data_IF_308023761022
#
_entry.id   IF_308023761022
#
_cell.length_a   1.000
_cell.length_b   1.000
_cell.length_c   1.000
_cell.angle_alpha   90.00
_cell.angle_beta   90.00
_cell.angle_gamma   90.00
#
_symmetry.space_group_name_H-M   'P 1'
#
loop_
_entity.id
_entity.type
_entity.pdbx_description
1 polymer ?
#
# COMPACT_ATOMS: atom_id res chain seq x y z
N UNK A 1 -42.31 31.60 17.58
CA UNK A 1 -41.13 32.19 16.73
C UNK A 1 -40.10 31.60 17.65
N UNK A 2 -39.41 30.07 18.04
CA UNK A 2 -38.39 30.27 18.63
C UNK A 2 -37.03 30.85 18.21
N UNK A 3 -36.52 31.19 18.67
CA UNK A 3 -34.80 31.97 18.46
C UNK A 3 -33.90 30.83 18.83
N UNK A 4 -33.28 30.25 17.74
CA UNK A 4 -32.37 29.35 17.81
C UNK A 4 -30.99 30.34 18.96
N UNK A 5 -30.10 29.55 19.39
CA UNK A 5 -28.98 30.53 20.59
C UNK A 5 -28.22 30.23 19.48
N UNK A 6 -26.75 31.18 19.30
CA UNK A 6 -25.94 30.73 18.62
C UNK A 6 -24.94 29.35 18.52
N UNK A 7 -25.03 29.13 20.31
CA UNK A 7 -24.75 27.32 20.32
C UNK A 7 -24.94 26.76 20.09
N UNK A 8 -26.53 26.27 19.23
CA UNK A 8 -26.86 25.10 18.44
C UNK A 8 -26.04 25.20 16.81
N UNK A 9 -25.02 26.13 16.79
CA UNK A 9 -24.65 26.13 15.69
C UNK A 9 -23.30 25.45 15.18
N UNK A 10 -22.61 25.25 16.33
CA UNK A 10 -21.11 24.41 16.31
C UNK A 10 -21.00 23.60 16.89
N UNK A 11 -22.23 22.49 17.24
CA UNK A 11 -22.59 21.33 17.70
C UNK A 11 -22.63 20.27 15.66
N UNK A 12 -22.82 21.07 14.88
CA UNK A 12 -23.48 20.53 13.73
C UNK A 12 -22.19 20.37 12.66
N UNK A 13 -20.85 21.08 13.01
CA UNK A 13 -20.01 21.06 12.43
C UNK A 13 -18.76 20.06 12.98
N UNK A 14 -19.04 19.15 13.85
CA UNK A 14 -18.17 18.00 14.34
C UNK A 14 -18.73 16.98 14.09
N UNK A 15 -19.96 16.84 13.86
CA UNK A 15 -20.43 15.04 13.17
C UNK A 15 -20.14 14.96 12.04
N UNK A 16 -19.53 15.89 11.25
CA UNK A 16 -19.63 15.54 9.78
C UNK A 16 -18.47 13.92 9.31
N UNK A 17 -17.33 14.36 9.71
CA UNK A 17 -16.04 13.78 9.35
C UNK A 17 -15.51 12.81 9.75
N UNK A 18 -16.49 12.37 11.45
CA UNK A 18 -17.03 11.07 11.94
C UNK A 18 -16.95 10.13 11.34
N UNK A 19 -18.70 10.42 10.92
CA UNK A 19 -19.46 9.69 10.28
C UNK A 19 -19.11 9.13 9.01
N UNK A 20 -18.62 9.98 8.22
CA UNK A 20 -17.73 9.57 6.60
C UNK A 20 -17.09 9.11 6.67
N UNK A 21 -15.99 9.35 7.47
CA UNK A 21 -14.70 8.07 7.57
C UNK A 21 -15.24 6.59 7.87
N UNK A 22 -16.57 6.46 9.27
CA UNK A 22 -17.00 5.37 9.61
C UNK A 22 -17.67 4.83 9.04
N UNK A 23 -18.57 5.51 7.78
CA UNK A 23 -19.38 4.98 7.20
C UNK A 23 -18.11 4.37 5.70
N UNK A 24 -17.66 5.04 5.17
CA UNK A 24 -16.14 4.14 4.62
C UNK A 24 -15.34 3.20 4.96
N UNK A 25 -15.21 3.22 6.09
CA UNK A 25 -15.00 1.84 6.60
C UNK A 25 -15.46 0.84 6.92
N UNK A 26 -16.42 0.93 6.86
CA UNK A 26 -17.58 0.00 6.81
C UNK A 26 -17.91 -0.70 5.60
N UNK A 27 -17.71 -0.03 4.52
CA UNK A 27 -18.06 -0.31 2.62
C UNK A 27 -16.73 -0.79 2.64
N UNK A 28 -15.20 -0.50 2.89
CA UNK A 28 -14.26 -1.30 2.83
C UNK A 28 -14.05 -2.42 3.29
N UNK A 29 -14.24 -2.88 4.98
CA UNK A 29 -14.75 -4.15 5.62
C UNK A 29 -15.82 -5.36 4.30
N UNK A 30 -16.81 -4.35 4.61
CA UNK A 30 -18.04 -4.90 3.24
C UNK A 30 -17.31 -5.77 2.29
N UNK A 31 -16.74 -5.00 1.34
CA UNK A 31 -15.88 -5.12 0.04
C UNK A 31 -14.74 -6.06 0.27
N UNK A 32 -14.05 -5.91 1.18
CA UNK A 32 -12.92 -7.08 1.47
C UNK A 32 -13.26 -8.42 1.81
N UNK A 33 -14.66 -8.57 2.28
CA UNK A 33 -15.09 -9.92 3.02
C UNK A 33 -15.81 -10.43 1.79
N UNK A 34 -16.60 -9.76 0.56
CA UNK A 34 -17.01 -9.66 -0.42
C UNK A 34 -16.25 -10.83 -1.10
N UNK A 35 -14.84 -9.93 -1.67
CA UNK A 35 -13.65 -9.94 -1.81
C UNK A 35 -12.84 -11.40 -1.51
N UNK A 36 -13.06 -11.74 -0.43
CA UNK A 36 -12.57 -13.15 0.24
C UNK A 36 -13.70 -14.29 -0.40
N UNK A 37 -14.84 -13.52 -0.35
CA UNK A 37 -15.72 -15.28 -0.88
C UNK A 37 -15.74 -15.27 -2.67
N UNK A 38 -14.62 -14.75 -3.02
CA UNK A 38 -14.84 -14.61 -4.55
C UNK A 38 -13.48 -15.39 -4.70
N UNK A 39 -13.02 -16.23 -5.79
CA UNK A 39 -12.19 -16.86 -6.42
C UNK A 39 -10.75 -16.31 -7.06
N UNK A 40 -10.63 -16.26 -7.67
CA UNK A 40 -9.03 -15.43 -7.79
C UNK A 40 -8.98 -14.34 -8.10
N UNK A 41 -10.33 -13.40 -8.50
CA UNK A 41 -10.33 -11.75 -8.44
C UNK A 41 -10.26 -11.32 -7.12
N UNK A 42 -10.27 -11.98 -5.92
CA UNK A 42 -10.92 -11.85 -4.45
C UNK A 42 -9.22 -11.31 -4.14
N UNK A 43 -8.53 -11.86 -4.25
CA UNK A 43 -6.72 -11.27 -3.75
C UNK A 43 -6.60 -9.29 -4.24
N UNK A 44 -6.62 -9.73 -5.70
CA UNK A 44 -6.70 -8.31 -6.37
C UNK A 44 -7.56 -7.52 -5.38
N UNK A 45 -8.72 -7.38 -5.13
CA UNK A 45 -9.37 -6.58 -4.85
C UNK A 45 -9.00 -6.51 -3.24
N UNK A 46 -8.96 -6.95 -2.73
CA UNK A 46 -7.88 -7.19 -1.11
C UNK A 46 -6.61 -6.64 -0.90
N UNK A 47 -5.90 -6.55 -2.04
CA UNK A 47 -4.71 -6.24 -2.82
C UNK A 47 -4.71 -4.67 -2.43
N UNK A 48 -6.14 -4.06 -3.51
CA UNK A 48 -6.40 -2.63 -3.37
C UNK A 48 -7.25 -2.02 -1.96
N UNK A 49 -7.81 -2.46 -1.77
CA UNK A 49 -8.47 -2.28 -0.31
C UNK A 49 -7.56 -1.50 0.65
N UNK A 50 -6.51 -2.78 1.00
CA UNK A 50 -5.61 -2.69 1.68
C UNK A 50 -4.67 -1.54 1.57
N UNK A 51 -4.43 -1.34 0.00
CA UNK A 51 -3.56 0.00 -0.18
C UNK A 51 -4.39 1.15 0.52
N UNK A 52 -5.66 1.37 0.03
CA UNK A 52 -6.61 2.24 0.30
C UNK A 52 -6.48 2.09 1.97
N UNK A 53 -6.81 1.16 2.56
CA UNK A 53 -6.70 1.01 4.01
C UNK A 53 -5.11 2.07 4.85
N UNK A 54 -4.20 1.56 4.04
CA UNK A 54 -3.32 2.29 4.55
C UNK A 54 -2.81 3.54 4.49
N UNK A 55 -3.13 3.87 3.11
CA UNK A 55 -3.12 5.32 2.69
C UNK A 55 -4.23 6.29 3.29
N UNK A 56 -5.53 6.22 3.78
CA UNK A 56 -6.10 6.68 4.44
C UNK A 56 -6.77 6.53 5.98
N UNK A 57 -5.44 5.78 6.46
CA UNK A 57 -6.26 5.52 8.04
C UNK A 57 -4.94 5.43 8.68
N UNK A 58 -4.70 5.41 10.40
CA UNK A 58 -3.76 5.65 11.10
C UNK A 58 -3.11 4.07 11.01
N UNK A 59 -2.23 4.20 11.47
CA UNK A 59 -0.71 2.79 11.96
C UNK A 59 -1.61 1.91 12.70
N UNK A 60 -2.19 0.77 12.14
CA UNK A 60 -2.74 -0.30 13.13
C UNK A 60 -3.58 -0.71 11.65
N UNK A 61 -4.58 0.11 11.57
CA UNK A 61 -5.60 0.09 10.60
C UNK A 61 -5.83 -1.38 9.49
N UNK A 62 -4.19 -1.61 8.86
CA UNK A 62 -4.56 -2.52 8.17
C UNK A 62 -4.12 -3.93 8.66
N UNK A 63 -3.71 -3.83 10.08
CA UNK A 63 -4.10 -5.17 11.00
C UNK A 63 -5.67 -5.23 11.66
N UNK A 64 -6.20 -4.51 11.55
CA UNK A 64 -7.73 -4.30 12.03
C UNK A 64 -8.41 -4.84 10.50
N UNK A 65 -8.31 -4.28 9.93
CA UNK A 65 -8.74 -4.01 8.00
C UNK A 65 -8.75 -5.95 7.61
N UNK A 66 -7.85 -6.05 8.06
CA UNK A 66 -7.34 -7.92 8.09
C UNK A 66 -8.38 -8.96 9.02
N UNK A 67 -8.46 -8.54 10.36
CA UNK A 67 -9.08 -9.13 11.53
C UNK A 67 -10.27 -8.83 10.80
N UNK A 68 -11.09 -7.58 10.75
CA UNK A 68 -12.67 -7.57 10.06
C UNK A 68 -12.55 -8.03 9.04
N UNK A 69 -12.04 -8.78 8.24
CA UNK A 69 -12.43 -9.00 6.78
C UNK A 69 -12.47 -10.67 6.76
N UNK A 70 -11.80 -11.20 8.26
CA UNK A 70 -11.17 -12.63 8.23
C UNK A 70 -10.23 -13.07 7.69
N UNK A 71 -9.26 -12.24 7.28
CA UNK A 71 -7.85 -12.81 6.44
C UNK A 71 -6.41 -12.59 7.49
N UNK A 72 -5.70 -12.92 7.27
CA UNK A 72 -4.50 -12.73 7.76
C UNK A 72 -3.55 -11.93 7.90
N UNK A 73 -3.54 -10.61 8.57
CA UNK A 73 -2.45 -10.21 8.39
C UNK A 73 -0.96 -9.72 7.03
N UNK A 74 -0.52 -11.07 7.72
CA UNK A 74 0.25 -12.01 6.80
C UNK A 74 -0.05 -11.80 5.56
N UNK A 75 -1.08 -12.07 5.26
CA UNK A 75 -1.96 -12.34 3.73
C UNK A 75 -2.14 -10.66 3.17
N UNK A 76 -3.33 -10.30 4.03
CA UNK A 76 -3.43 -9.25 3.11
C UNK A 76 -2.20 -8.13 2.98
N UNK A 77 -1.24 -8.05 3.46
CA UNK A 77 0.21 -7.12 3.42
C UNK A 77 0.41 -8.00 1.86
N UNK A 78 0.67 -9.48 2.00
CA UNK A 78 1.27 -9.86 0.75
C UNK A 78 0.32 -9.51 -0.36
N UNK A 79 -0.81 -9.59 -0.16
CA UNK A 79 -1.75 -8.80 -1.49
C UNK A 79 -1.92 -7.54 -2.01
N UNK A 80 -1.43 -6.64 -0.72
CA UNK A 80 -1.37 -5.01 -1.08
C UNK A 80 0.45 -5.01 -2.11
N UNK A 81 1.03 -6.14 -1.27
CA UNK A 81 2.48 -5.90 -2.00
C UNK A 81 2.32 -5.99 -3.46
N UNK A 82 1.73 -7.36 -3.96
CA UNK A 82 1.68 -7.49 -5.24
C UNK A 82 0.81 -6.64 -5.84
N UNK A 83 -0.16 -6.12 -5.33
CA UNK A 83 -1.16 -5.63 -5.61
C UNK A 83 -0.80 -4.14 -6.31
N UNK A 84 0.10 -3.30 -5.09
CA UNK A 84 1.27 -2.39 -5.75
C UNK A 84 2.54 -2.39 -6.57
N UNK A 85 2.25 -3.63 -7.25
CA UNK A 85 3.24 -4.35 -8.09
C UNK A 85 3.13 -3.87 -9.47
N UNK A 86 1.82 -4.47 -10.11
CA UNK A 86 1.27 -4.24 -11.68
C UNK A 86 0.21 -3.34 -11.25
N UNK A 87 -0.12 -2.54 -12.32
CA UNK A 87 -1.25 -1.84 -12.94
C UNK A 87 -2.20 -2.52 -13.39
N UNK A 88 -3.28 -2.05 -13.87
CA UNK A 88 -4.42 -2.67 -14.11
C UNK A 88 -4.40 -2.94 -15.71
N UNK A 89 -3.19 -2.16 -16.42
CA UNK A 89 -2.91 -2.80 -17.79
C UNK A 89 -2.49 -4.50 -18.04
N UNK A 90 -1.30 -4.77 -16.89
CA UNK A 90 -0.82 -5.53 -16.61
C UNK A 90 -1.02 -6.72 -16.17
N UNK A 91 -2.10 -6.73 -14.92
CA UNK A 91 -3.11 -7.56 -14.69
C UNK A 91 -3.72 -8.24 -15.63
N UNK A 92 -4.39 -7.25 -16.57
CA UNK A 92 -5.45 -7.74 -17.67
C UNK A 92 -4.72 -8.21 -18.95
N UNK A 93 -3.70 -8.06 -19.30
CA UNK A 93 -2.71 -8.69 -20.16
C UNK A 93 -2.95 -10.53 -20.10
N UNK A 94 -2.68 -11.10 -18.52
CA UNK A 94 -2.05 -12.02 -18.79
C UNK A 94 -3.26 -12.56 -18.20
N UNK A 95 -3.66 -13.68 -18.60
CA UNK A 95 -4.86 -14.56 -17.82
C UNK A 95 -4.01 -15.99 -17.20
N UNK A 96 -3.35 -15.40 -16.24
CA UNK A 96 -2.57 -15.90 -15.06
C UNK A 96 -3.21 -15.91 -13.73
N UNK A 97 -3.29 -16.47 -12.77
CA UNK A 97 -3.76 -16.48 -11.45
C UNK A 97 -2.83 -15.51 -10.66
N UNK A 98 -3.61 -14.73 -9.34
CA UNK A 98 -2.35 -13.93 -8.53
C UNK A 98 -1.35 -14.58 -7.98
N UNK A 99 -1.30 -15.73 -7.60
CA UNK A 99 -0.22 -16.76 -7.53
C UNK A 99 0.87 -16.27 -8.63
N UNK A 100 0.80 -16.59 -9.91
CA UNK A 100 1.59 -16.14 -10.77
C UNK A 100 2.39 -15.08 -10.66
N UNK A 101 1.32 -13.87 -10.84
CA UNK A 101 2.07 -12.64 -9.94
C UNK A 101 3.21 -12.34 -9.30
N UNK A 102 2.65 -13.09 -7.92
CA UNK A 102 2.98 -12.42 -6.63
C UNK A 102 4.62 -13.74 -6.75
N UNK A 103 4.75 -15.02 -7.89
CA UNK A 103 5.82 -15.32 -7.78
C UNK A 103 7.04 -14.74 -8.27
N UNK A 104 6.66 -13.73 -8.82
CA UNK A 104 7.87 -12.82 -9.50
C UNK A 104 7.61 -11.00 -9.20
N UNK A 105 6.70 -11.21 -8.08
CA UNK A 105 6.32 -9.47 -8.15
C UNK A 105 7.96 -8.58 -7.52
N UNK A 106 8.92 -9.73 -6.82
CA UNK A 106 9.97 -8.73 -6.83
C UNK A 106 10.81 -8.66 -7.51
N UNK A 107 11.02 -9.15 -9.35
CA UNK A 107 11.50 -9.13 -9.89
C UNK A 107 11.44 -7.92 -10.88
N UNK A 108 12.38 -7.37 -11.92
CA UNK A 108 12.62 -6.44 -12.51
C UNK A 108 11.76 -6.98 -13.70
N UNK A 109 12.17 -7.97 -13.97
CA UNK A 109 11.76 -8.41 -15.36
C UNK A 109 10.38 -9.50 -15.53
N UNK A 110 9.59 -9.01 -13.97
CA UNK A 110 8.35 -9.58 -13.96
C UNK A 110 7.45 -10.11 -15.19
N UNK A 111 7.05 -8.93 -16.04
CA UNK A 111 6.24 -8.58 -17.03
C UNK A 111 6.67 -10.14 -18.44
N UNK A 112 8.29 -10.14 -18.54
CA UNK A 112 9.51 -11.08 -19.21
C UNK A 112 8.52 -12.44 -18.73
N UNK A 113 8.22 -13.04 -17.26
CA UNK A 113 8.43 -13.87 -16.67
C UNK A 113 7.06 -14.65 -16.83
N UNK A 114 5.77 -13.07 -16.64
CA UNK A 114 4.50 -13.71 -16.88
C UNK A 114 4.27 -14.13 -18.51
N UNK A 115 4.55 -13.43 -18.89
CA UNK A 115 4.64 -13.73 -20.86
C UNK A 115 5.10 -15.37 -20.54
N UNK A 116 6.28 -15.47 -20.35
CA UNK A 116 7.19 -17.26 -20.48
C UNK A 116 5.90 -18.16 -19.82
N UNK A 117 5.46 -17.69 -18.50
CA UNK A 117 4.81 -18.77 -17.93
C UNK A 117 3.22 -18.73 -18.99
N UNK A 118 2.82 -17.53 -19.33
CA UNK A 118 1.24 -17.74 -20.14
C UNK A 118 1.78 -18.64 -21.41
N UNK A 119 2.69 -18.32 -22.73
CA UNK A 119 2.83 -18.90 -23.24
C UNK A 119 3.07 -20.25 -23.38
N UNK A 120 4.08 -20.63 -22.23
CA UNK A 120 4.59 -22.15 -21.81
C UNK A 120 3.43 -22.71 -21.18
N UNK A 121 1.97 -22.28 -20.86
CA UNK A 121 1.28 -23.25 -19.55
C UNK A 121 1.94 -23.26 -18.34
N UNK A 122 2.93 -22.40 -18.07
CA UNK A 122 3.31 -22.95 -16.65
C UNK A 122 2.81 -22.96 -15.57
N UNK A 123 2.64 -23.41 -14.59
CA UNK A 123 2.52 -23.65 -13.08
C UNK A 123 3.14 -22.72 -12.11
N UNK A 124 2.53 -22.03 -11.34
CA UNK A 124 2.89 -21.26 -10.29
C UNK A 124 4.67 -21.39 -10.12
N UNK A 125 4.58 -23.22 -9.47
CA UNK A 125 5.99 -23.65 -9.05
C UNK A 125 7.40 -23.60 -10.17
N UNK A 126 6.38 -24.12 -11.42
CA UNK A 126 7.37 -23.93 -12.88
C UNK A 126 8.32 -22.48 -12.65
N UNK A 127 7.38 -21.50 -12.69
CA UNK A 127 7.08 -19.77 -12.48
C UNK A 127 8.45 -19.69 -11.52
N UNK A 128 8.27 -19.99 -10.35
CA UNK A 128 9.00 -19.56 -8.96
C UNK A 128 10.36 -19.71 -9.48
N UNK A 129 10.35 -21.93 -9.72
CA UNK A 129 11.72 -22.31 -9.99
C UNK A 129 12.84 -21.77 -10.74
N UNK A 130 11.49 -21.82 -12.15
CA UNK A 130 12.72 -21.10 -12.82
C UNK A 130 13.67 -19.53 -13.20
N UNK A 131 12.33 -18.87 -12.66
CA UNK A 131 12.89 -17.46 -12.33
C UNK A 131 13.88 -17.29 -11.29
N UNK A 132 13.88 -17.87 -10.08
CA UNK A 132 14.91 -18.09 -8.94
C UNK A 132 16.06 -18.93 -9.54
N UNK A 133 16.11 -19.73 -10.39
CA UNK A 133 17.61 -20.22 -11.16
C UNK A 133 18.15 -19.26 -11.78
N UNK A 134 16.91 -18.33 -12.67
CA UNK A 134 17.69 -17.63 -13.46
C UNK A 134 18.52 -16.12 -12.51
N UNK A 135 18.38 -16.09 -11.28
CA UNK A 135 18.49 -15.03 -10.62
C UNK A 135 19.76 -15.32 -10.01
N UNK A 136 20.50 -16.22 -9.64
CA UNK A 136 21.50 -16.74 -9.24
C UNK A 136 23.27 -15.50 -9.73
N UNK A 137 22.47 -14.83 -10.60
CA UNK A 137 23.48 -13.81 -10.87
C UNK A 137 23.43 -12.24 -9.79
N UNK A 138 24.22 -11.71 -9.59
CA UNK A 138 24.24 -10.91 -8.58
C UNK A 138 23.05 -9.83 -8.12
N UNK A 139 22.51 -9.86 -7.29
CA UNK A 139 21.25 -9.18 -6.84
C UNK A 139 20.90 -7.77 -7.68
N UNK A 140 20.09 -7.68 -8.37
CA UNK A 140 19.61 -6.40 -9.24
C UNK A 140 18.81 -5.12 -8.00
N UNK A 141 18.93 -3.88 -8.84
CA UNK A 141 18.72 -3.14 -7.77
C UNK A 141 17.98 -2.05 -7.22
N UNK A 142 16.88 -3.27 -6.82
CA UNK A 142 15.92 -2.63 -6.03
C UNK A 142 16.20 -2.42 -4.60
N UNK A 143 17.02 -3.34 -3.94
CA UNK A 143 17.91 -3.10 -3.17
C UNK A 143 18.63 -1.90 -2.47
N UNK A 144 19.13 -1.12 -3.80
CA UNK A 144 19.72 0.43 -4.33
C UNK A 144 19.28 1.13 -4.15
N UNK A 145 17.61 0.93 -4.90
CA UNK A 145 16.33 2.05 -4.75
C UNK A 145 16.03 2.42 -3.68
N UNK A 146 15.88 1.63 -2.54
CA UNK A 146 15.65 1.80 -1.46
C UNK A 146 16.80 2.24 -0.34
N UNK A 147 17.85 1.75 -0.99
CA UNK A 147 18.62 2.42 0.09
C UNK A 147 19.03 3.58 -0.03
N UNK A 148 18.92 4.03 -1.91
CA UNK A 148 19.32 5.68 -2.01
C UNK A 148 17.95 6.11 -1.93
N UNK A 149 16.46 5.66 -2.09
CA UNK A 149 15.60 7.08 -0.83
C UNK A 149 15.70 7.03 0.22
N UNK A 150 16.35 6.18 1.22
CA UNK A 150 16.99 6.08 2.69
C UNK A 150 17.76 7.21 3.02
N UNK A 151 18.65 7.07 1.76
CA UNK A 151 19.87 8.09 1.99
C UNK A 151 19.56 9.66 1.69
N UNK A 152 18.39 9.78 0.71
CA UNK A 152 18.11 11.09 0.00
C UNK A 152 16.67 11.53 1.57
N UNK A 153 16.56 10.37 1.75
CA UNK A 153 15.64 10.89 3.46
C UNK A 153 16.36 11.38 4.13
N UNK A 154 17.49 11.03 5.03
CA UNK A 154 18.85 11.21 5.89
C UNK A 154 19.51 12.73 5.52
N UNK A 155 19.72 12.81 4.00
CA UNK A 155 20.38 14.11 3.28
C UNK A 155 18.71 15.30 3.71
N UNK A 156 18.11 15.03 3.37
CA UNK A 156 17.16 16.26 3.70
C UNK A 156 16.64 16.70 5.08
N UNK A 157 16.85 15.33 6.14
CA UNK A 157 16.38 15.39 7.41
C UNK A 157 17.74 16.52 8.03
N UNK A 158 18.75 16.09 7.52
CA UNK A 158 20.18 16.72 8.13
C UNK A 158 20.35 17.96 7.40
N UNK A 159 19.82 18.48 6.75
CA UNK A 159 19.03 19.84 6.19
C UNK A 159 18.52 20.63 6.77
N UNK A 160 17.55 20.36 6.97
CA UNK A 160 16.22 20.71 8.29
C UNK A 160 16.88 20.96 8.74
N UNK A 161 17.85 20.47 10.21
CA UNK A 161 18.04 20.36 10.93
C UNK A 161 19.37 21.91 11.34
N UNK A 162 20.35 21.56 9.73
CA UNK A 162 20.74 22.65 10.34
C UNK A 162 20.44 24.04 9.91
N UNK A 163 19.45 24.09 9.03
CA UNK A 163 18.41 25.80 9.00
C UNK A 163 17.84 25.87 10.47
N UNK A 164 16.88 24.94 11.27
CA UNK A 164 16.72 25.07 12.34
C UNK A 164 17.57 25.83 13.23
N UNK A 165 18.90 25.00 13.04
CA UNK A 165 20.10 25.89 13.98
C UNK A 165 20.66 27.10 13.46
N UNK A 166 20.76 27.47 12.20
CA UNK A 166 20.44 28.73 11.66
C UNK A 166 19.33 29.94 12.37
N UNK A 167 18.27 29.33 11.77
CA UNK A 167 17.11 30.07 12.58
C UNK A 167 17.29 30.33 14.00
N UNK A 168 17.54 29.72 14.81
CA UNK A 168 18.02 29.36 16.06
C UNK A 168 19.05 30.12 17.07
N UNK A 169 20.48 30.23 15.94
CA UNK A 169 21.04 31.43 16.24
C UNK A 169 20.82 32.24 16.08
N UNK A 170 20.51 33.14 14.83
CA UNK A 170 20.02 34.27 14.71
C UNK A 170 18.52 35.02 15.50
N UNK A 171 18.15 34.11 16.49
CA UNK A 171 16.99 34.83 16.69
C UNK A 171 17.39 35.23 18.49
N UNK A 172 18.33 34.18 18.54
CA UNK A 172 19.43 35.06 20.14
C UNK A 172 20.24 35.98 19.90
N UNK A 173 20.38 36.20 18.19
CA UNK A 173 21.29 37.46 17.84
C UNK A 173 20.63 39.05 18.02
N UNK A 174 19.59 38.62 17.81
CA UNK A 174 18.57 39.96 17.57
C UNK A 174 17.72 40.07 18.92
N UNK A 175 18.10 39.62 19.88
CA UNK A 175 16.92 39.89 21.27
C UNK A 175 18.50 40.43 21.98
N UNK A 176 19.38 40.73 21.81
CA UNK A 176 20.40 40.94 22.67
C UNK A 176 20.25 42.59 22.38
#
# INVERSE_FOLDING_TARGET
>A
MRVMQIDDFLELTEGSGSDARSYEWARLVKEGRAARKAADGGSWRIGDLAALVEHRYASGALKRFAEEIGESHGSVRRFRWVAGAYDESTRQRFSLSFSHFQAVASLDDSTTWLERAQRGGWSVDRLASTARGANTSPPAPHVAFKASVEAVAKKVSSLNEADDRLLARAVRAGLA
#
